data_IF_011280953460
#
_entry.id   IF_011280953460
#
_cell.length_a   1.000
_cell.length_b   1.000
_cell.length_c   1.000
_cell.angle_alpha   90.00
_cell.angle_beta   90.00
_cell.angle_gamma   90.00
#
_symmetry.space_group_name_H-M   'P 1'
#
loop_
_entity.id
_entity.type
_entity.pdbx_description
1 polymer ?
#
# COMPACT_ATOMS: atom_id res chain seq x y z
N UNK A 1 -7.92 -1.75 8.79
CA UNK A 1 -9.02 -1.90 8.19
C UNK A 1 -10.21 -1.05 8.96
N UNK A 2 -9.80 -0.63 10.31
CA UNK A 2 -10.59 0.39 10.96
C UNK A 2 -10.55 1.94 9.72
N UNK A 3 -9.49 2.50 9.85
CA UNK A 3 -9.08 3.63 8.98
C UNK A 3 -10.08 3.34 7.23
N UNK A 4 -9.79 2.59 6.86
CA UNK A 4 -10.41 1.99 5.19
C UNK A 4 -12.06 1.76 5.45
N UNK A 5 -12.48 1.43 6.48
CA UNK A 5 -14.06 1.77 6.84
C UNK A 5 -14.55 2.78 7.27
N UNK A 6 -13.98 3.75 7.98
CA UNK A 6 -14.09 5.22 7.97
C UNK A 6 -14.00 5.77 6.85
N UNK A 7 -13.37 5.95 6.64
CA UNK A 7 -12.55 6.62 5.12
C UNK A 7 -13.41 6.60 3.65
N UNK A 8 -14.32 7.01 3.37
CA UNK A 8 -14.77 6.63 2.40
C UNK A 8 -14.52 6.34 1.01
N UNK A 9 -12.95 7.65 0.66
CA UNK A 9 -12.04 7.87 -0.72
C UNK A 9 -11.16 6.68 -0.32
N UNK A 10 -10.95 5.66 0.34
CA UNK A 10 -10.16 4.90 0.89
C UNK A 10 -10.79 3.30 0.19
N UNK A 11 -11.89 3.67 -0.12
CA UNK A 11 -13.04 2.39 -1.42
C UNK A 11 -13.56 3.14 -2.14
N UNK A 12 -13.00 4.05 -2.89
CA UNK A 12 -13.22 4.43 -4.29
C UNK A 12 -12.99 3.74 -5.45
N UNK A 13 -13.53 3.20 -6.72
CA UNK A 13 -13.14 3.29 -8.09
C UNK A 13 -13.56 3.97 -8.71
N UNK A 14 -12.94 4.08 -10.02
CA UNK A 14 -12.86 5.16 -11.08
C UNK A 14 -14.11 4.17 -12.18
N UNK A 15 -15.19 5.19 -12.56
CA UNK A 15 -15.93 4.13 -13.55
C UNK A 15 -15.27 4.85 -14.82
N UNK A 16 -16.02 4.14 -16.05
CA UNK A 16 -15.70 3.87 -17.68
C UNK A 16 -15.73 5.63 -17.85
N UNK A 17 -17.18 6.10 -17.54
CA UNK A 17 -17.36 7.64 -17.58
C UNK A 17 -16.22 8.36 -17.28
N UNK A 18 -15.32 8.17 -16.48
CA UNK A 18 -14.24 8.96 -15.25
C UNK A 18 -15.09 9.56 -13.65
N UNK A 19 -16.00 9.02 -13.67
CA UNK A 19 -16.98 9.41 -12.12
C UNK A 19 -16.40 8.43 -11.44
N UNK A 20 -16.38 8.78 -10.19
CA UNK A 20 -15.88 7.91 -8.70
C UNK A 20 -17.14 7.43 -8.34
N UNK A 21 -16.97 5.72 -7.83
CA UNK A 21 -18.11 5.05 -7.40
C UNK A 21 -17.24 4.70 -5.96
N UNK A 22 -18.43 5.16 -5.11
CA UNK A 22 -17.72 4.64 -3.25
C UNK A 22 -18.30 3.02 -2.81
N UNK A 23 -17.32 2.67 -2.78
CA UNK A 23 -18.16 1.14 -2.45
C UNK A 23 -18.68 0.90 -0.85
N UNK A 24 -19.57 0.43 -0.73
CA UNK A 24 -20.07 0.16 0.82
C UNK A 24 -19.84 -0.47 1.71
N UNK A 25 -18.98 -2.02 0.98
CA UNK A 25 -18.09 -2.84 1.56
C UNK A 25 -17.23 -2.81 1.01
N UNK A 26 -15.79 -3.20 1.23
CA UNK A 26 -14.28 -3.92 0.47
C UNK A 26 -13.79 -4.72 1.42
N UNK A 27 -13.49 -5.94 0.90
CA UNK A 27 -12.68 -6.82 1.31
C UNK A 27 -12.04 -6.55 2.79
N UNK A 28 -11.05 -7.11 3.72
CA UNK A 28 -10.08 -6.74 4.52
C UNK A 28 -9.35 -6.78 3.58
N UNK A 29 -8.16 -5.13 3.64
CA UNK A 29 -6.95 -5.40 3.07
C UNK A 29 -6.24 -6.33 3.67
N UNK A 30 -5.75 -6.35 3.07
CA UNK A 30 -4.21 -7.42 3.43
C UNK A 30 -3.03 -6.38 3.15
N UNK A 31 -2.11 -6.05 4.35
CA UNK A 31 -0.94 -5.03 4.63
C UNK A 31 0.25 -6.30 4.21
N UNK A 32 0.64 -5.96 3.38
CA UNK A 32 2.00 -6.72 3.22
C UNK A 32 3.28 -6.06 4.20
N UNK A 33 3.56 -7.36 4.76
CA UNK A 33 4.17 -6.81 6.17
C UNK A 33 6.06 -7.23 5.96
N UNK A 34 6.97 -6.68 6.14
CA UNK A 34 8.29 -7.30 6.10
C UNK A 34 9.48 -7.15 7.26
N UNK A 35 10.13 -8.23 7.74
CA UNK A 35 10.84 -8.32 8.81
C UNK A 35 12.56 -7.87 7.83
N UNK A 36 12.62 -6.72 8.49
CA UNK A 36 13.95 -6.09 7.87
C UNK A 36 15.08 -5.96 8.60
N UNK A 37 14.91 -6.76 10.17
CA UNK A 37 15.69 -6.01 11.59
C UNK A 37 16.40 -7.18 11.41
N UNK A 38 16.91 -8.40 10.98
CA UNK A 38 18.37 -9.55 10.58
C UNK A 38 19.20 -8.92 9.63
N UNK A 39 18.83 -8.06 8.54
CA UNK A 39 19.65 -7.50 7.50
C UNK A 39 20.66 -6.85 8.10
N UNK A 40 21.77 -6.53 7.47
CA UNK A 40 22.93 -5.88 7.76
C UNK A 40 22.34 -4.06 7.20
N UNK A 41 22.99 -3.14 7.52
CA UNK A 41 22.85 -1.73 7.63
C UNK A 41 22.78 -1.86 5.95
N UNK A 42 23.79 -2.00 5.57
CA UNK A 42 23.45 -1.62 4.06
C UNK A 42 22.40 -2.89 3.04
N UNK A 43 22.46 -4.33 3.49
CA UNK A 43 21.07 -4.92 3.13
C UNK A 43 19.82 -4.25 3.03
N UNK A 44 19.37 -3.68 4.51
CA UNK A 44 18.60 -3.26 5.07
C UNK A 44 17.93 -1.89 4.20
N UNK A 45 18.69 -1.10 3.45
CA UNK A 45 18.79 0.06 2.73
C UNK A 45 18.21 0.07 1.44
N UNK A 46 18.96 -1.63 1.26
CA UNK A 46 18.85 -1.87 -0.37
C UNK A 46 17.72 -2.63 -0.36
N UNK A 47 17.24 -3.45 0.64
CA UNK A 47 15.82 -4.02 0.23
C UNK A 47 14.66 -2.72 0.34
N UNK A 48 14.84 -1.48 1.35
CA UNK A 48 14.03 -0.73 1.50
C UNK A 48 13.80 -0.03 0.46
N UNK A 49 14.89 0.78 -0.54
CA UNK A 49 15.25 0.77 -2.18
C UNK A 49 14.07 0.47 -3.08
N UNK A 50 14.38 -0.83 -3.10
CA UNK A 50 13.67 -2.19 -3.81
C UNK A 50 12.14 -1.94 -3.38
N UNK A 51 11.55 -2.04 -2.33
CA UNK A 51 10.47 -1.91 -1.61
C UNK A 51 9.94 -0.20 -2.26
N UNK A 52 10.39 0.47 -1.89
CA UNK A 52 10.37 1.88 -2.49
C UNK A 52 9.66 2.28 -4.44
N UNK A 53 11.19 1.56 -5.17
CA UNK A 53 11.42 2.03 -6.15
C UNK A 53 9.77 0.59 -6.47
N UNK A 54 9.58 0.27 -6.41
CA UNK A 54 8.32 -0.75 -6.58
C UNK A 54 6.84 0.02 -6.60
N UNK A 55 7.27 0.34 -5.55
CA UNK A 55 5.68 1.45 -4.84
C UNK A 55 5.14 2.65 -5.69
N UNK A 56 6.71 3.32 -5.98
CA UNK A 56 6.50 4.28 -6.53
C UNK A 56 6.12 4.52 -8.26
N UNK A 57 6.66 3.26 -8.70
CA UNK A 57 5.85 2.80 -10.01
C UNK A 57 5.06 1.76 -10.12
N UNK A 58 4.24 1.54 -9.11
CA UNK A 58 2.99 0.92 -9.22
C UNK A 58 2.11 2.11 -9.63
N UNK A 59 1.50 1.42 -11.20
CA UNK A 59 0.17 2.11 -11.46
C UNK A 59 -0.99 1.30 -11.13
N UNK A 60 -2.04 2.01 -10.47
CA UNK A 60 -3.39 0.90 -9.84
C UNK A 60 -4.02 0.95 -10.90
N UNK A 61 -5.08 0.30 -11.64
CA UNK A 61 -5.64 0.06 -12.12
C UNK A 61 -7.19 0.58 -11.95
N UNK A 62 -7.36 1.83 -12.07
CA UNK A 62 -8.63 2.66 -11.24
C UNK A 62 -9.25 2.62 -11.27
N UNK A 63 -9.92 1.28 -12.34
CA UNK A 63 -11.56 0.88 -12.22
C UNK A 63 -11.48 -0.33 -10.70
N UNK A 64 -10.63 -0.17 -10.32
CA UNK A 64 -10.30 -1.69 -9.33
C UNK A 64 -9.76 -1.15 -7.98
N UNK A 65 -10.68 -1.62 -6.66
CA UNK A 65 -10.25 -1.19 -5.77
C UNK A 65 -9.03 -2.30 -5.37
N UNK A 66 -7.86 -1.83 -4.45
CA UNK A 66 -7.53 -0.69 -4.13
C UNK A 66 -7.17 0.05 -4.86
N UNK A 67 -7.22 1.38 -4.94
CA UNK A 67 -6.26 2.70 -5.17
C UNK A 67 -4.86 3.06 -4.88
N UNK A 68 -4.62 2.68 -3.58
CA UNK A 68 -3.65 2.60 -3.16
C UNK A 68 -2.37 1.23 -2.71
N UNK A 69 -1.47 1.17 -2.33
CA UNK A 69 -0.96 0.38 -2.12
C UNK A 69 0.09 0.25 -0.53
N UNK A 70 -0.18 -0.08 0.73
CA UNK A 70 0.64 0.10 1.50
C UNK A 70 1.25 -1.21 2.38
N UNK A 71 2.63 -0.68 2.63
CA UNK A 71 3.65 -1.60 2.84
C UNK A 71 3.76 -1.47 4.41
N UNK A 72 4.19 -2.48 5.46
CA UNK A 72 4.92 -2.07 6.42
C UNK A 72 6.23 -3.17 6.01
N UNK A 73 7.27 -2.61 6.68
CA UNK A 73 8.95 -2.94 6.97
C UNK A 73 9.10 -2.46 8.50
N UNK A 74 9.48 -3.62 9.13
CA UNK A 74 10.13 -3.72 10.92
C UNK A 74 11.41 -3.59 10.25
N UNK A 75 12.25 -2.38 10.62
CA UNK A 75 13.75 -1.98 10.60
C UNK A 75 14.18 -1.83 12.17
N UNK A 76 15.00 -2.09 12.51
CA UNK A 76 15.77 -1.39 13.39
C UNK A 76 16.69 -0.18 13.33
N UNK A 77 16.29 0.92 14.19
CA UNK A 77 16.42 2.30 14.04
C UNK A 77 18.22 2.08 13.69
N UNK A 78 18.64 2.76 12.85
CA UNK A 78 20.15 3.06 12.55
C UNK A 78 20.19 4.45 13.97
N UNK A 79 21.29 4.14 14.66
CA UNK A 79 22.06 4.96 15.49
C UNK A 79 23.64 5.58 14.30
#
# INVERSE_FOLDING_TARGET
>A
NALIARDEMLRARVLPDGTQQILAQVPAYQLEQRDLRALSPNARNDALMAILDRLSHHVHPADRWPLFDFSYSACTAQH
#
